data_IF_120968308372
#
_entry.id   IF_120968308372
#
_cell.length_a   1.000
_cell.length_b   1.000
_cell.length_c   1.000
_cell.angle_alpha   90.00
_cell.angle_beta   90.00
_cell.angle_gamma   90.00
#
_symmetry.space_group_name_H-M   'P 1'
#
loop_
_entity.id
_entity.type
_entity.pdbx_description
1 polymer ?
#
# COMPACT_ATOMS: atom_id res chain seq x y z
N UNK A 1 -16.95 -72.16 -20.59
CA UNK A 1 -18.01 -71.74 -19.72
C UNK A 1 -17.30 -72.52 -18.24
N UNK A 2 -16.11 -73.43 -17.76
CA UNK A 2 -15.49 -73.76 -16.98
C UNK A 2 -14.42 -72.99 -16.32
N UNK A 3 -13.81 -71.93 -17.19
CA UNK A 3 -12.34 -70.95 -16.66
C UNK A 3 -13.37 -69.97 -15.60
N UNK A 4 -14.46 -69.80 -16.14
CA UNK A 4 -14.81 -68.36 -15.52
C UNK A 4 -15.53 -68.60 -14.20
N UNK A 5 -16.15 -70.04 -13.92
CA UNK A 5 -16.16 -70.38 -12.68
C UNK A 5 -15.46 -70.54 -11.78
N UNK A 6 -14.34 -70.94 -12.24
CA UNK A 6 -12.73 -71.06 -11.25
C UNK A 6 -12.34 -69.64 -10.94
N UNK A 7 -12.36 -68.50 -11.52
CA UNK A 7 -11.60 -67.49 -11.10
C UNK A 7 -12.88 -66.67 -10.43
N UNK A 8 -14.16 -66.63 -10.61
CA UNK A 8 -14.77 -65.93 -9.99
C UNK A 8 -14.96 -66.74 -8.17
N UNK A 9 -14.78 -68.15 -8.57
CA UNK A 9 -14.61 -68.83 -6.89
C UNK A 9 -13.16 -68.69 -6.19
N UNK A 10 -12.06 -68.21 -6.88
CA UNK A 10 -11.17 -67.80 -6.08
C UNK A 10 -11.10 -66.45 -5.73
N UNK A 11 -11.47 -65.26 -6.19
CA UNK A 11 -11.96 -63.84 -5.68
C UNK A 11 -13.36 -63.72 -4.83
N UNK A 12 -13.94 -64.79 -4.93
CA UNK A 12 -15.21 -64.67 -3.68
C UNK A 12 -14.75 -64.10 -2.11
N UNK A 13 -13.71 -64.49 -1.64
CA UNK A 13 -13.40 -63.55 -0.52
C UNK A 13 -13.27 -62.43 -0.56
N UNK A 14 -12.41 -62.11 -1.45
CA UNK A 14 -12.02 -61.06 -1.41
C UNK A 14 -13.03 -59.78 -2.42
N UNK A 15 -13.67 -60.33 -2.71
CA UNK A 15 -14.91 -59.50 -3.19
C UNK A 15 -15.78 -58.74 -1.92
N UNK A 16 -16.08 -59.21 -0.64
CA UNK A 16 -15.89 -57.68 0.38
C UNK A 16 -15.49 -56.94 0.53
N UNK A 17 -14.22 -57.60 0.33
CA UNK A 17 -12.89 -56.41 0.92
C UNK A 17 -12.60 -55.75 -0.04
N UNK A 18 -12.71 -55.47 -1.50
CA UNK A 18 -12.72 -54.96 -2.40
C UNK A 18 -13.81 -53.52 -2.56
N UNK A 19 -15.14 -54.44 -2.21
CA UNK A 19 -16.31 -53.40 -2.10
C UNK A 19 -16.37 -52.27 -0.76
N UNK A 20 -16.10 -52.55 0.69
CA UNK A 20 -15.41 -52.39 1.73
C UNK A 20 -14.70 -50.91 1.48
N UNK A 21 -13.24 -51.11 0.89
CA UNK A 21 -12.72 -49.75 0.33
C UNK A 21 -13.02 -49.15 -0.45
N UNK A 22 -13.85 -49.64 -1.67
CA UNK A 22 -14.71 -48.51 -2.30
C UNK A 22 -15.70 -47.74 -1.56
N UNK A 23 -16.76 -48.13 -0.45
CA UNK A 23 -17.37 -47.71 0.39
C UNK A 23 -16.71 -46.64 1.29
N UNK A 24 -15.52 -46.98 1.44
CA UNK A 24 -14.82 -46.34 2.13
C UNK A 24 -13.74 -44.98 1.57
N UNK A 25 -13.07 -45.10 0.80
CA UNK A 25 -13.19 -44.04 -0.27
C UNK A 25 -14.17 -43.39 -0.68
N UNK A 26 -15.07 -43.99 -1.46
CA UNK A 26 -16.24 -43.06 -1.47
C UNK A 26 -16.64 -42.41 -0.34
N UNK A 27 -16.89 -42.45 0.90
CA UNK A 27 -17.01 -41.77 2.32
C UNK A 27 -16.11 -40.94 2.39
N UNK A 28 -14.63 -40.95 2.05
CA UNK A 28 -14.06 -40.37 2.56
C UNK A 28 -13.79 -38.85 1.53
N UNK A 29 -13.67 -39.15 0.38
CA UNK A 29 -14.45 -38.43 -0.59
C UNK A 29 -15.12 -37.01 -1.03
N UNK A 30 -16.68 -37.84 0.02
CA UNK A 30 -17.62 -37.00 -0.13
C UNK A 30 -17.29 -36.70 1.91
N UNK A 31 -17.36 -36.81 2.31
CA UNK A 31 -16.23 -36.04 3.50
C UNK A 31 -15.45 -34.97 3.71
N UNK A 32 -14.30 -35.31 2.56
CA UNK A 32 -13.14 -34.32 2.08
C UNK A 32 -14.41 -33.07 1.49
N UNK A 33 -14.73 -33.69 0.38
CA UNK A 33 -15.23 -32.72 -0.77
C UNK A 33 -16.85 -31.78 0.14
N UNK A 34 -17.29 -32.23 1.10
CA UNK A 34 -18.41 -31.96 1.85
C UNK A 34 -17.67 -30.50 2.93
N UNK A 35 -16.70 -30.76 3.50
CA UNK A 35 -15.73 -30.30 4.28
C UNK A 35 -15.41 -29.08 3.38
N UNK A 36 -14.95 -29.32 2.39
CA UNK A 36 -14.51 -28.21 1.76
C UNK A 36 -15.72 -27.33 0.94
N UNK A 37 -16.42 -27.87 -0.14
CA UNK A 37 -17.13 -26.82 -0.16
C UNK A 37 -17.67 -25.65 1.24
N UNK A 38 -18.41 -26.30 2.20
CA UNK A 38 -18.79 -25.81 3.86
C UNK A 38 -17.93 -25.04 3.84
N UNK A 39 -16.35 -25.28 3.93
CA UNK A 39 -15.40 -24.04 4.26
C UNK A 39 -15.48 -23.26 3.09
N UNK A 40 -15.12 -23.38 1.93
CA UNK A 40 -15.80 -22.46 1.26
C UNK A 40 -17.03 -21.57 1.18
N UNK A 41 -18.62 -21.89 1.58
CA UNK A 41 -19.36 -21.19 1.78
C UNK A 41 -19.12 -20.34 2.92
N UNK A 42 -18.40 -20.88 4.17
CA UNK A 42 -18.07 -20.20 4.98
C UNK A 42 -17.22 -18.85 4.74
N UNK A 43 -16.30 -19.25 4.11
CA UNK A 43 -15.47 -18.07 3.63
C UNK A 43 -16.35 -16.95 2.74
N UNK A 44 -17.10 -17.62 1.89
CA UNK A 44 -17.19 -16.67 1.11
C UNK A 44 -18.69 -15.64 1.71
N UNK A 45 -19.37 -16.35 2.64
CA UNK A 45 -20.21 -15.79 3.64
C UNK A 45 -20.31 -14.41 4.43
N UNK A 46 -18.97 -14.60 5.29
CA UNK A 46 -17.44 -14.55 6.20
C UNK A 46 -17.39 -12.93 5.34
N UNK A 47 -16.66 -13.47 4.26
CA UNK A 47 -16.37 -12.22 3.54
C UNK A 47 -17.55 -11.12 2.39
N UNK A 48 -18.61 -11.71 2.03
CA UNK A 48 -19.75 -10.48 2.21
C UNK A 48 -20.28 -9.71 3.27
N UNK A 49 -20.66 -10.29 4.54
CA UNK A 49 -20.16 -9.61 5.32
C UNK A 49 -20.22 -8.12 5.75
N UNK A 50 -18.41 -8.93 5.92
CA UNK A 50 -17.41 -7.66 5.79
C UNK A 50 -17.46 -6.77 5.07
N UNK A 51 -17.78 -6.85 3.54
CA UNK A 51 -17.89 -6.19 2.37
C UNK A 51 -18.91 -4.92 2.50
N UNK A 52 -20.10 -5.76 2.99
CA UNK A 52 -21.33 -5.51 3.74
C UNK A 52 -21.36 -4.03 4.67
N UNK A 53 -20.22 -4.33 5.53
CA UNK A 53 -20.23 -3.68 6.64
C UNK A 53 -19.20 -2.04 5.82
N UNK A 54 -18.11 -2.57 5.34
CA UNK A 54 -16.71 -1.67 4.92
C UNK A 54 -18.06 -0.61 3.66
N UNK A 55 -18.61 -1.09 3.39
CA UNK A 55 -20.11 -0.11 2.70
C UNK A 55 -20.95 0.40 3.26
N UNK A 56 -20.86 0.24 4.16
CA UNK A 56 -21.98 0.63 5.25
C UNK A 56 -20.73 2.15 5.96
N UNK A 57 -19.17 1.52 6.20
CA UNK A 57 -18.60 2.53 6.61
C UNK A 57 -18.42 3.88 5.65
N UNK A 58 -18.27 3.56 4.38
CA UNK A 58 -17.92 4.64 3.55
C UNK A 58 -18.59 5.28 2.85
N UNK A 59 -20.34 5.07 3.40
CA UNK A 59 -21.28 6.23 3.54
C UNK A 59 -21.37 7.22 4.81
N UNK A 60 -20.49 6.80 5.71
CA UNK A 60 -20.40 7.62 6.98
C UNK A 60 -19.28 9.22 6.78
N UNK A 61 -19.64 10.03 7.24
CA UNK A 61 -18.92 11.46 7.08
C UNK A 61 -17.77 11.13 8.09
N UNK A 62 -16.56 11.47 7.90
CA UNK A 62 -15.20 11.31 9.02
C UNK A 62 -15.80 11.32 10.31
N UNK A 63 -16.33 10.41 11.20
CA UNK A 63 -16.46 10.44 12.68
C UNK A 63 -15.48 9.63 12.85
N UNK A 64 -15.20 9.79 14.45
CA UNK A 64 -14.51 8.66 15.28
C UNK A 64 -15.18 7.48 15.33
N UNK A 65 -16.51 7.50 15.43
CA UNK A 65 -17.02 5.75 15.29
C UNK A 65 -16.99 5.03 13.90
N UNK A 66 -16.75 5.86 12.68
CA UNK A 66 -16.15 5.39 11.31
C UNK A 66 -14.77 4.45 11.49
N UNK A 67 -13.72 5.06 12.61
CA UNK A 67 -12.58 4.57 12.78
C UNK A 67 -12.44 3.31 13.48
N UNK A 68 -13.17 3.38 14.97
CA UNK A 68 -13.47 1.86 15.61
C UNK A 68 -13.96 0.75 14.86
N UNK A 69 -15.20 1.01 13.43
CA UNK A 69 -15.23 0.16 13.18
C UNK A 69 -14.62 -0.09 11.93
N UNK A 70 -13.88 0.43 10.92
CA UNK A 70 -13.07 -0.13 10.12
C UNK A 70 -11.57 -0.89 10.78
N UNK A 71 -11.19 -0.05 11.72
CA UNK A 71 -10.37 -1.25 12.68
C UNK A 71 -10.81 -2.61 13.14
N UNK A 72 -11.77 -2.50 13.76
CA UNK A 72 -12.93 -3.96 13.84
C UNK A 72 -12.80 -4.93 12.82
N UNK A 73 -13.67 -4.11 11.57
CA UNK A 73 -14.14 -4.99 10.40
C UNK A 73 -12.36 -5.63 9.60
N UNK A 74 -11.09 -4.66 10.00
CA UNK A 74 -10.16 -5.10 9.42
C UNK A 74 -9.46 -6.32 10.14
N UNK A 75 -9.37 -6.65 11.84
CA UNK A 75 -9.11 -7.16 12.81
C UNK A 75 -10.38 -8.22 12.70
N UNK A 76 -11.18 -7.98 12.12
CA UNK A 76 -12.14 -9.66 12.05
C UNK A 76 -11.64 -10.21 10.68
N UNK A 77 -11.09 -9.02 9.98
CA UNK A 77 -10.58 -9.97 8.79
C UNK A 77 -9.58 -11.05 9.22
N UNK A 78 -8.70 -10.39 9.29
CA UNK A 78 -7.41 -11.11 9.87
C UNK A 78 -7.63 -12.42 10.81
N UNK A 79 -8.16 -11.99 11.57
CA UNK A 79 -8.70 -13.24 12.64
C UNK A 79 -9.35 -14.89 11.99
N UNK A 80 -10.01 -14.26 10.78
CA UNK A 80 -11.14 -15.20 9.58
C UNK A 80 -9.80 -15.24 8.41
N UNK A 81 -8.76 -14.87 8.60
CA UNK A 81 -7.70 -15.37 7.16
C UNK A 81 -8.76 -14.98 6.12
N UNK A 82 -9.17 -14.05 6.13
CA UNK A 82 -9.36 -12.50 4.81
C UNK A 82 -8.63 -11.28 4.51
N UNK A 83 -8.48 -11.47 3.30
CA UNK A 83 -7.88 -10.11 3.30
C UNK A 83 -8.64 -9.59 2.30
N UNK A 84 -9.25 -8.18 3.07
CA UNK A 84 -9.70 -7.18 2.83
C UNK A 84 -9.04 -5.64 2.22
N UNK A 85 -8.32 -6.31 1.40
CA UNK A 85 -7.33 -4.90 0.61
C UNK A 85 -7.89 -3.46 1.11
N UNK A 86 -8.97 -3.03 0.44
CA UNK A 86 -9.83 -1.69 0.69
C UNK A 86 -9.64 -1.34 1.86
N UNK A 87 -10.19 -2.12 3.04
CA UNK A 87 -10.34 -1.60 4.26
C UNK A 87 -8.99 -1.59 4.78
N UNK A 88 -7.58 -1.95 4.32
CA UNK A 88 -7.01 -1.89 4.57
C UNK A 88 -5.91 -0.96 4.18
N UNK A 89 -5.88 -0.42 2.93
CA UNK A 89 -6.10 0.90 2.45
C UNK A 89 -6.49 2.27 3.18
N UNK A 90 -8.22 1.70 3.16
CA UNK A 90 -8.54 2.97 4.08
C UNK A 90 -8.22 3.59 5.72
N UNK A 91 -7.78 2.33 6.13
CA UNK A 91 -6.96 2.55 7.63
C UNK A 91 -5.78 3.19 7.20
N UNK A 92 -4.97 2.87 6.22
CA UNK A 92 -3.16 4.26 6.14
C UNK A 92 -3.86 5.03 5.50
N UNK A 93 -4.87 4.94 4.32
CA UNK A 93 -5.37 6.58 4.33
C UNK A 93 -5.50 7.35 5.27
N UNK A 94 -6.36 6.77 6.14
CA UNK A 94 -7.04 7.79 7.47
C UNK A 94 -5.47 8.11 8.37
N UNK A 95 -4.74 7.27 8.42
CA UNK A 95 -3.46 7.41 9.30
C UNK A 95 -2.60 8.20 9.02
N UNK A 96 -2.42 8.38 7.61
CA UNK A 96 -2.06 9.17 6.90
C UNK A 96 -2.41 11.01 7.05
N UNK A 97 -4.02 10.87 6.60
CA UNK A 97 -4.46 12.11 7.06
C UNK A 97 -4.01 12.60 8.80
N UNK A 98 -4.30 11.76 9.55
CA UNK A 98 -4.07 12.23 10.90
C UNK A 98 -2.71 12.72 11.10
N UNK A 99 -1.46 12.03 10.47
CA UNK A 99 -0.30 12.11 10.47
C UNK A 99 -0.02 13.85 9.74
N UNK A 100 -0.38 13.97 8.37
CA UNK A 100 -0.32 15.24 8.01
C UNK A 100 -1.17 16.58 9.17
N UNK A 101 -2.48 16.28 9.65
CA UNK A 101 -2.60 17.01 10.94
C UNK A 101 -1.61 17.52 11.89
N UNK A 102 -1.15 16.33 12.28
CA UNK A 102 0.04 16.38 13.66
C UNK A 102 0.69 16.88 12.69
N UNK A 103 1.67 17.49 11.83
CA UNK A 103 2.61 17.95 11.01
C UNK A 103 2.43 19.56 10.89
N UNK A 104 1.37 19.57 10.54
CA UNK A 104 0.18 21.12 11.02
C UNK A 104 0.61 21.35 12.18
N UNK A 105 0.09 20.89 13.24
CA UNK A 105 -0.14 21.49 14.95
C UNK A 105 1.28 21.21 14.95
N UNK A 106 2.24 20.26 14.91
CA UNK A 106 3.46 20.78 15.04
C UNK A 106 4.47 21.75 14.26
N UNK A 107 4.37 22.12 13.13
CA UNK A 107 4.90 23.21 12.22
C UNK A 107 4.52 24.47 13.15
N UNK A 108 3.01 24.50 13.48
CA UNK A 108 2.28 25.77 13.79
C UNK A 108 3.10 25.94 15.28
N UNK A 109 3.50 25.26 15.95
CA UNK A 109 3.87 25.52 17.48
C UNK A 109 5.84 25.41 17.43
N UNK A 110 6.13 24.96 15.88
CA UNK A 110 7.57 25.43 16.35
C UNK A 110 7.76 26.98 15.65
N UNK A 111 6.91 27.71 15.30
CA UNK A 111 6.63 29.07 15.36
C UNK A 111 6.67 29.96 16.84
N UNK A 112 6.20 28.95 17.61
CA UNK A 112 6.38 29.89 18.91
C UNK A 112 7.73 29.22 19.82
N UNK A 113 8.56 30.47 19.65
CA UNK A 113 9.82 30.23 20.74
C UNK A 113 9.27 29.66 22.59
N UNK A 114 7.95 29.56 23.19
CA UNK A 114 7.84 28.96 24.11
C UNK A 114 7.46 27.64 24.06
N UNK A 115 7.38 27.07 22.99
CA UNK A 115 6.54 25.47 22.95
C UNK A 115 7.96 24.50 22.60
N UNK A 116 9.08 24.83 21.89
CA UNK A 116 10.18 24.44 21.14
C UNK A 116 10.98 23.14 22.15
N UNK A 117 10.58 23.75 23.40
CA UNK A 117 11.75 22.32 23.73
C UNK A 117 10.61 21.12 23.98
N UNK A 118 9.66 20.99 24.49
CA UNK A 118 8.50 20.04 24.20
C UNK A 118 8.45 19.26 23.01
N UNK A 119 8.78 20.30 21.73
CA UNK A 119 8.96 19.87 20.35
C UNK A 119 10.09 18.89 19.92
N UNK A 120 10.55 19.08 20.12
CA UNK A 120 11.50 17.95 19.89
C UNK A 120 11.48 16.78 20.04
N UNK A 121 10.72 16.20 21.07
CA UNK A 121 10.02 14.89 21.23
C UNK A 121 8.74 14.92 20.17
N UNK A 122 8.11 16.04 20.11
CA UNK A 122 6.39 15.59 19.38
C UNK A 122 7.38 15.04 17.95
N UNK A 123 8.39 15.48 17.73
CA UNK A 123 8.79 16.01 15.90
C UNK A 123 9.50 14.54 16.30
N UNK A 124 9.87 14.00 17.05
CA UNK A 124 10.62 12.06 16.88
C UNK A 124 9.58 11.45 17.11
N UNK A 125 8.36 11.52 18.10
CA UNK A 125 7.53 10.89 17.62
C UNK A 125 6.67 10.73 16.91
N UNK A 126 6.71 11.80 15.82
CA UNK A 126 5.99 12.11 14.36
C UNK A 126 6.57 11.34 13.71
N UNK A 127 7.89 11.42 13.87
CA UNK A 127 9.01 10.56 12.83
C UNK A 127 9.21 8.85 12.66
N UNK A 128 8.94 8.29 14.21
CA UNK A 128 8.51 7.03 14.23
C UNK A 128 7.33 6.76 13.55
N UNK A 129 5.92 7.46 14.04
CA UNK A 129 4.65 6.78 13.52
C UNK A 129 4.86 6.88 11.89
N UNK A 130 5.39 7.96 11.53
CA UNK A 130 5.68 7.90 9.96
C UNK A 130 6.16 6.81 9.23
N UNK A 131 7.04 6.24 9.85
CA UNK A 131 8.37 5.31 9.51
C UNK A 131 7.74 3.98 10.02
N UNK A 132 6.73 3.45 10.84
CA UNK A 132 5.50 2.76 11.36
C UNK A 132 4.59 2.39 9.95
N UNK A 133 3.84 3.39 9.61
CA UNK A 133 2.58 4.23 8.62
C UNK A 133 3.90 3.31 6.96
N UNK A 134 4.99 3.48 6.93
CA UNK A 134 5.44 3.42 5.59
C UNK A 134 5.71 2.03 5.89
N UNK A 135 5.93 1.39 7.01
CA UNK A 135 6.32 -0.42 6.80
C UNK A 135 4.56 -1.01 6.77
N UNK A 136 4.04 -0.15 7.59
CA UNK A 136 2.65 -0.70 7.03
C UNK A 136 2.14 -0.92 5.72
N UNK A 137 2.56 0.19 4.95
CA UNK A 137 2.50 0.26 3.20
C UNK A 137 3.12 -0.49 2.79
N UNK A 138 4.10 -0.86 3.33
CA UNK A 138 5.09 -2.07 2.80
C UNK A 138 4.55 -3.51 2.81
N UNK A 139 4.18 -3.61 4.23
CA UNK A 139 3.87 -5.22 4.45
C UNK A 139 2.51 -5.64 3.55
N UNK A 140 1.62 -4.43 3.28
CA UNK A 140 0.70 -4.59 2.47
C UNK A 140 0.63 -4.12 1.11
N UNK A 141 2.11 -4.28 0.80
CA UNK A 141 2.36 -4.54 -0.84
C UNK A 141 3.25 -5.79 -1.09
N UNK A 142 3.87 -6.18 0.17
CA UNK A 142 4.52 -7.61 0.20
C UNK A 142 4.08 -9.18 -0.86
N UNK A 143 2.46 -9.13 -1.28
CA UNK A 143 1.94 -9.77 -1.93
C UNK A 143 1.18 -9.01 -2.91
N UNK A 144 1.75 -8.62 -3.66
CA UNK A 144 1.18 -7.93 -4.89
C UNK A 144 0.24 -8.76 -5.78
N UNK A 145 0.54 -10.20 -6.37
CA UNK A 145 -0.92 -10.73 -6.62
C UNK A 145 -1.87 -10.81 -5.92
N UNK A 146 -2.28 -10.90 -4.93
CA UNK A 146 -3.41 -11.06 -4.17
C UNK A 146 -3.83 -9.59 -4.02
N UNK A 147 -3.01 -8.52 -4.26
CA UNK A 147 -3.86 -7.27 -4.45
C UNK A 147 -4.36 -7.09 -6.00
N UNK A 148 -5.47 -6.67 -5.95
CA UNK A 148 -6.17 -5.93 -7.13
C UNK A 148 -5.39 -4.66 -7.69
N UNK A 149 -5.45 -4.72 -9.13
CA UNK A 149 -4.31 -3.60 -9.06
C UNK A 149 -4.81 -1.87 -9.00
N UNK A 150 -6.09 -1.81 -9.22
CA UNK A 150 -6.22 -0.65 -8.23
C UNK A 150 -6.11 -0.03 -7.01
N UNK A 151 -5.39 -1.01 -5.98
CA UNK A 151 -5.11 -0.81 -4.56
C UNK A 151 -3.62 -1.02 -4.88
N UNK A 152 -3.09 -1.39 -5.41
CA UNK A 152 -1.51 -1.48 -5.39
C UNK A 152 -1.08 -0.25 -6.01
N UNK A 153 -2.01 0.51 -7.08
CA UNK A 153 -1.02 1.90 -7.29
C UNK A 153 -1.41 3.05 -6.24
N UNK A 154 -2.71 3.29 -5.59
CA UNK A 154 -3.25 3.35 -4.65
C UNK A 154 -1.95 3.65 -3.08
N UNK A 155 -1.55 1.77 -2.88
CA UNK A 155 -0.58 1.59 -1.95
C UNK A 155 0.33 2.07 -2.25
N UNK A 156 1.48 1.92 -3.21
CA UNK A 156 2.60 3.13 -4.13
C UNK A 156 2.76 4.49 -3.75
N UNK A 157 1.45 4.80 -4.11
CA UNK A 157 1.17 6.45 -4.40
C UNK A 157 1.35 7.11 -2.68
N UNK A 158 -0.04 6.34 -1.61
CA UNK A 158 0.67 6.68 -0.32
C UNK A 158 1.70 6.53 0.04
N UNK A 159 2.33 5.16 0.22
CA UNK A 159 3.97 4.96 0.49
C UNK A 159 4.64 5.81 -0.09
N UNK A 160 4.84 6.46 -1.44
CA UNK A 160 5.33 7.82 -2.00
C UNK A 160 5.07 9.24 -1.02
N UNK A 161 4.12 9.28 -0.81
CA UNK A 161 3.38 10.96 0.21
C UNK A 161 4.24 10.32 1.87
N UNK A 162 4.30 9.26 2.06
CA UNK A 162 4.90 9.06 3.43
C UNK A 162 6.48 9.43 3.53
N UNK A 163 6.85 9.09 2.21
CA UNK A 163 7.95 8.76 2.27
C UNK A 163 9.11 10.39 2.16
N UNK A 164 7.98 11.07 1.28
CA UNK A 164 8.14 12.80 1.58
C UNK A 164 8.46 13.35 3.04
N UNK A 165 6.82 13.44 3.78
CA UNK A 165 7.02 13.38 4.47
C UNK A 165 7.85 13.25 5.66
N UNK A 166 8.12 11.85 5.27
CA UNK A 166 9.72 11.78 6.07
C UNK A 166 10.66 12.58 6.05
N UNK A 167 11.21 12.46 4.73
CA UNK A 167 12.13 13.41 4.51
C UNK A 167 12.21 15.28 5.13
N UNK A 168 11.09 15.40 5.28
CA UNK A 168 10.79 16.66 5.35
C UNK A 168 10.71 16.65 7.13
N UNK A 169 10.45 15.52 7.75
CA UNK A 169 10.54 15.28 9.42
C UNK A 169 12.19 14.93 9.72
N UNK A 170 13.31 14.30 8.96
CA UNK A 170 14.66 14.03 9.10
C UNK A 170 15.25 15.88 8.46
N UNK A 171 14.84 16.55 7.73
CA UNK A 171 15.46 18.01 7.83
C UNK A 171 15.56 18.34 9.40
N UNK A 172 13.83 18.48 9.66
CA UNK A 172 13.60 19.42 10.75
C UNK A 172 14.08 18.51 11.99
N UNK A 173 14.39 17.41 11.79
CA UNK A 173 14.63 17.20 13.52
C UNK A 173 16.03 16.73 13.19
N UNK A 174 16.43 16.08 12.36
CA UNK A 174 18.02 15.32 12.20
C UNK A 174 19.07 16.39 11.49
N UNK A 175 18.93 17.40 10.67
CA UNK A 175 19.19 17.64 9.71
C UNK A 175 20.03 16.94 8.99
N UNK A 176 19.61 15.95 8.75
CA UNK A 176 20.29 15.20 7.53
C UNK A 176 19.96 15.03 5.65
N UNK A 177 21.13 16.15 5.46
CA UNK A 177 20.45 16.27 3.93
C UNK A 177 20.38 14.64 2.95
N UNK A 178 21.14 13.84 3.18
CA UNK A 178 21.92 12.35 2.46
C UNK A 178 20.16 11.78 2.64
N UNK A 179 19.85 11.65 4.29
CA UNK A 179 19.38 10.73 4.35
C UNK A 179 17.79 11.08 4.16
N UNK A 180 17.17 12.19 4.11
CA UNK A 180 16.06 12.58 3.68
C UNK A 180 16.42 12.70 1.99
N UNK A 181 17.02 13.27 1.41
CA UNK A 181 17.20 12.80 -0.31
C UNK A 181 17.19 11.22 -0.70
N UNK A 182 17.41 10.70 0.07
CA UNK A 182 17.03 9.00 0.10
C UNK A 182 15.59 8.60 0.37
N UNK A 183 14.65 9.29 1.15
CA UNK A 183 13.04 8.99 1.59
C UNK A 183 12.63 9.83 -0.16
N UNK A 184 12.96 11.00 -0.46
CA UNK A 184 12.70 11.79 -1.84
C UNK A 184 13.15 10.59 -2.88
N UNK A 185 14.38 10.14 -2.92
CA UNK A 185 14.22 8.91 -3.74
C UNK A 185 13.74 8.25 -3.84
N UNK A 186 13.14 7.26 -2.98
CA UNK A 186 11.99 5.79 -2.41
C UNK A 186 10.59 6.83 -2.78
N UNK A 187 10.25 8.25 -2.32
CA UNK A 187 9.12 7.86 -3.07
C UNK A 187 8.32 8.62 -4.48
N UNK A 188 10.30 8.91 -5.17
CA UNK A 188 9.93 8.90 -7.01
C UNK A 188 9.76 7.89 -7.12
N UNK A 189 10.30 6.58 -6.93
CA UNK A 189 10.16 5.62 -7.47
C UNK A 189 8.39 4.73 -6.98
N UNK A 190 8.31 4.96 -5.84
CA UNK A 190 7.23 4.43 -5.32
C UNK A 190 6.04 5.26 -6.42
N UNK A 191 6.07 6.66 -6.74
CA UNK A 191 4.99 7.46 -7.62
C UNK A 191 5.07 7.10 -9.22
N UNK A 192 6.76 6.62 -9.75
CA UNK A 192 6.81 5.94 -10.91
C UNK A 192 5.71 4.65 -10.75
N UNK A 193 6.00 3.87 -9.96
CA UNK A 193 5.20 2.58 -10.39
C UNK A 193 4.09 2.75 -9.51
N UNK A 194 3.31 3.79 -8.82
CA UNK A 194 2.15 4.21 -9.10
C UNK A 194 1.61 4.45 -10.38
N UNK A 195 2.11 5.17 -11.21
CA UNK A 195 1.84 5.80 -12.67
C UNK A 195 1.94 4.61 -13.36
N UNK A 196 2.83 4.14 -13.33
CA UNK A 196 2.50 2.73 -14.30
C UNK A 196 1.54 1.88 -13.97
N UNK A 197 1.53 1.63 -12.81
CA UNK A 197 0.27 0.93 -12.30
C UNK A 197 -1.51 1.56 -12.63
N UNK A 198 -1.72 2.77 -12.28
CA UNK A 198 -2.75 3.12 -13.04
C UNK A 198 -2.56 3.77 -14.26
N UNK A 199 -1.88 3.59 -15.14
CA UNK A 199 -1.97 3.22 -16.37
C UNK A 199 -2.80 2.22 -17.61
N UNK A 200 -1.89 1.32 -16.84
CA UNK A 200 -2.37 0.05 -16.93
C UNK A 200 -3.51 -0.29 -16.57
N UNK A 201 -4.36 0.49 -16.39
CA UNK A 201 -5.88 0.56 -15.86
C UNK A 201 -6.80 1.29 -16.39
N UNK A 202 -8.34 0.46 -16.64
CA UNK A 202 -9.16 1.48 -17.16
C UNK A 202 -9.87 3.03 -16.20
N UNK A 203 -8.75 3.57 -15.56
CA UNK A 203 -8.89 4.79 -14.53
C UNK A 203 -9.51 5.72 -15.57
N UNK A 204 -10.25 6.91 -14.24
CA UNK A 204 -10.72 8.30 -14.65
C UNK A 204 -9.12 9.00 -15.05
N UNK A 205 -9.84 10.47 -15.68
CA UNK A 205 -8.72 11.21 -15.54
C UNK A 205 -7.89 11.68 -14.38
N UNK A 206 -8.84 12.04 -13.68
CA UNK A 206 -8.34 11.95 -11.83
C UNK A 206 -7.46 11.40 -11.40
N UNK A 207 -7.80 9.90 -11.40
CA UNK A 207 -7.18 9.02 -11.10
C UNK A 207 -5.66 8.70 -11.34
N UNK A 208 -5.41 9.06 -12.45
CA UNK A 208 -4.20 9.05 -13.45
C UNK A 208 -3.47 10.17 -13.06
N UNK A 209 -3.99 11.53 -12.96
CA UNK A 209 -3.61 12.64 -12.26
C UNK A 209 -3.17 12.42 -10.96
N UNK A 210 -3.75 12.27 -10.18
CA UNK A 210 -2.92 11.97 -8.70
C UNK A 210 -1.38 11.54 -8.63
N UNK A 211 -0.74 10.29 -8.64
CA UNK A 211 0.56 10.15 -8.62
C UNK A 211 1.62 11.28 -9.38
N UNK A 212 0.78 11.59 -10.71
CA UNK A 212 1.57 12.87 -11.25
C UNK A 212 1.75 13.91 -10.49
N UNK A 213 0.66 14.27 -10.07
CA UNK A 213 0.86 15.85 -9.74
C UNK A 213 1.47 15.72 -8.33
N UNK A 214 1.62 14.65 -7.93
CA UNK A 214 2.48 14.13 -6.57
C UNK A 214 4.09 14.21 -6.94
N UNK A 215 4.64 13.43 -7.98
CA UNK A 215 5.58 13.41 -8.24
C UNK A 215 6.31 15.03 -9.06
N UNK A 216 5.33 15.57 -9.32
CA UNK A 216 5.62 17.31 -10.21
C UNK A 216 5.73 18.26 -9.10
N UNK A 217 5.15 18.03 -7.72
CA UNK A 217 5.21 18.70 -6.56
C UNK A 217 6.61 18.21 -5.66
N UNK A 218 7.67 17.52 -5.99
CA UNK A 218 8.82 17.39 -5.70
C UNK A 218 9.96 17.06 -6.91
N UNK A 219 9.62 17.23 -8.06
CA UNK A 219 10.34 16.84 -9.25
C UNK A 219 10.40 18.71 -9.45
N UNK A 220 8.70 19.04 -9.58
CA UNK A 220 9.42 20.29 -10.51
C UNK A 220 9.43 21.53 -10.08
N UNK A 221 8.86 21.87 -8.29
CA UNK A 221 9.06 22.45 -7.07
C UNK A 221 10.66 22.47 -6.97
N UNK A 222 11.75 21.67 -7.90
CA UNK A 222 13.26 21.44 -7.45
C UNK A 222 13.91 21.19 -6.69
N UNK A 223 13.25 19.96 -5.24
CA UNK A 223 12.89 20.10 -3.96
C UNK A 223 14.29 19.23 -3.79
N UNK A 224 14.40 17.80 -4.29
CA UNK A 224 15.35 16.66 -4.81
C UNK A 224 16.47 17.44 -5.24
N UNK A 225 16.85 18.72 -6.16
CA UNK A 225 18.15 19.39 -6.63
C UNK A 225 18.66 19.84 -5.29
N UNK A 226 17.48 21.01 -4.70
CA UNK A 226 17.89 21.95 -3.44
C UNK A 226 18.76 21.10 -2.20
N UNK A 227 17.71 19.86 -2.07
CA UNK A 227 17.90 19.55 -0.62
C UNK A 227 19.65 18.31 -1.09
N UNK A 228 20.00 18.06 -2.36
CA UNK A 228 20.90 17.50 -2.48
C UNK A 228 21.61 17.96 -2.55
N UNK A 229 21.82 19.27 -2.82
CA UNK A 229 23.07 20.55 -3.17
C UNK A 229 23.20 21.30 -1.87
N UNK A 230 22.48 21.43 -1.16
CA UNK A 230 22.92 22.52 0.21
C UNK A 230 23.58 21.67 0.98
N UNK A 231 24.34 20.28 0.66
CA UNK A 231 25.50 20.09 1.84
C UNK A 231 26.91 19.32 0.90
N UNK A 232 26.42 19.90 -0.64
CA UNK A 232 28.01 19.37 -1.35
C UNK A 232 28.87 20.58 -1.47
N UNK A 233 29.94 20.62 -1.01
CA UNK A 233 31.29 21.36 -0.90
C UNK A 233 31.19 22.36 -2.37
N UNK A 234 31.51 23.33 -2.91
CA UNK A 234 31.35 23.91 -3.63
C UNK A 234 32.04 23.12 -5.21
N UNK A 235 33.69 22.68 -4.12
CA UNK A 235 34.43 22.08 -5.31
C UNK A 235 34.08 20.66 -5.77
N UNK A 236 32.99 20.04 -5.33
CA UNK A 236 32.43 18.61 -5.95
C UNK A 236 30.86 19.27 -6.90
N UNK A 237 30.92 20.33 -7.17
CA UNK A 237 29.30 20.40 -7.93
C UNK A 237 29.24 20.16 -9.16
N UNK A 238 30.29 20.47 -9.76
CA UNK A 238 30.95 20.05 -11.25
C UNK A 238 30.70 18.25 -11.46
N UNK A 239 31.06 17.44 -10.75
CA UNK A 239 31.02 16.71 -10.79
C UNK A 239 29.39 16.08 -10.63
N UNK A 240 29.01 16.41 -9.61
CA UNK A 240 27.51 15.50 -9.19
C UNK A 240 26.63 16.61 -10.24
N UNK A 241 26.96 18.20 -11.10
CA UNK A 241 26.28 18.43 -12.55
C UNK A 241 26.64 17.33 -13.09
N UNK A 242 27.73 16.69 -13.84
CA UNK A 242 27.99 15.42 -14.70
C UNK A 242 27.13 14.47 -14.63
N UNK A 243 26.56 13.89 -13.16
CA UNK A 243 26.06 12.87 -13.05
C UNK A 243 24.90 13.02 -13.00
N UNK A 244 24.37 14.40 -12.54
CA UNK A 244 23.06 14.60 -12.77
C UNK A 244 22.49 14.84 -14.28
N UNK A 245 23.35 15.17 -14.66
CA UNK A 245 23.27 15.54 -16.80
C UNK A 245 23.06 13.72 -17.06
N UNK A 246 23.95 12.81 -16.56
CA UNK A 246 23.83 11.85 -16.52
C UNK A 246 22.58 10.68 -16.47
N UNK A 247 21.82 11.29 -15.69
CA UNK A 247 20.38 10.41 -15.12
C UNK A 247 19.22 11.36 -15.86
N UNK A 248 19.35 12.27 -16.22
CA UNK A 248 17.85 12.66 -17.02
C UNK A 248 17.64 11.84 -18.32
N UNK A 249 17.02 10.93 -17.96
CA UNK A 249 16.46 10.08 -19.19
C UNK A 249 15.59 11.04 -20.32
N UNK A 250 16.72 11.06 -21.43
CA UNK A 250 16.09 12.39 -23.22
C UNK A 250 14.87 11.78 -22.87
N UNK A 251 13.97 12.08 -22.23
CA UNK A 251 11.89 11.95 -23.04
C UNK A 251 11.88 13.85 -23.46
N UNK A 252 12.40 13.96 -24.32
CA UNK A 252 11.43 14.45 -25.59
C UNK A 252 10.03 14.50 -25.40
N UNK A 253 9.60 15.44 -25.38
CA UNK A 253 7.83 15.30 -25.09
C UNK A 253 7.15 16.03 -23.88
N UNK A 254 7.17 17.18 -24.13
CA UNK A 254 6.08 17.97 -23.40
C UNK A 254 4.83 17.74 -24.26
N UNK A 255 3.60 17.41 -23.87
CA UNK A 255 2.11 17.82 -24.14
C UNK A 255 1.94 18.56 -23.35
N UNK A 256 2.07 20.07 -24.11
CA UNK A 256 1.39 21.20 -23.26
C UNK A 256 0.27 22.03 -23.13
N UNK A 257 -0.48 22.51 -22.38
CA UNK A 257 -1.82 22.38 -22.23
C UNK A 257 -2.57 23.87 -21.42
N UNK A 258 -1.93 24.59 -20.53
CA UNK A 258 -2.74 25.61 -19.72
C UNK A 258 -1.35 26.35 -19.13
N UNK A 259 -1.71 27.54 -19.29
CA UNK A 259 -0.13 29.08 -19.43
C UNK A 259 0.21 28.79 -18.01
N UNK A 260 1.63 29.20 -17.86
CA UNK A 260 2.11 29.68 -16.47
C UNK A 260 1.67 31.02 -16.67
N UNK A 261 1.38 32.05 -17.30
CA UNK A 261 1.00 33.36 -17.34
C UNK A 261 0.34 34.05 -16.12
N UNK A 262 -0.57 33.45 -15.39
CA UNK A 262 -1.09 33.57 -13.90
C UNK A 262 0.48 33.89 -12.98
N UNK A 263 0.84 33.25 -12.55
CA UNK A 263 2.19 33.34 -11.86
C UNK A 263 2.81 35.24 -12.08
N UNK A 264 2.10 36.04 -11.06
CA UNK A 264 2.05 37.44 -10.68
C UNK A 264 3.33 36.88 -9.91
N UNK A 265 4.66 37.30 -9.98
CA UNK A 265 5.80 37.43 -8.41
C UNK A 265 5.00 39.07 -8.40
N UNK A 266 5.12 38.93 -6.63
CA UNK A 266 5.60 39.83 -6.20
C UNK A 266 6.27 39.95 -5.28
#
# INVERSE_FOLDING_TARGET
>A
MALFSNILRRYQPAIPFILATIGLTGLLLVTIGGVGLWRKVQHHTALERLNTRLASVSGIKEHAAAAAELEKITADAEKSGLSLPQAEYALLARTWRARVDDFKQITAALNNRYLAVSQQQDLKTFHEQLLALRDSCTAALENPEALFAPMQWKLHNLKGNVSVMLAYSVLAFEQDGRKAAKFLSDAVDDYKTAIDLVDGLRSTSLQRAIPRWNLELIVGLGEYRRIGLSEIPQENMSEVQEQLEAFIPDVAGFAPGVPLDTRVEK
#
